data_IF_358497434233
#
_entry.id   IF_358497434233
#
_cell.length_a   1.000
_cell.length_b   1.000
_cell.length_c   1.000
_cell.angle_alpha   90.00
_cell.angle_beta   90.00
_cell.angle_gamma   90.00
#
_symmetry.space_group_name_H-M   'P 1'
#
loop_
_entity.id
_entity.type
_entity.pdbx_description
1 polymer ?
#
# COMPACT_ATOMS: atom_id res chain seq x y z
N UNK A 1 -30.51 -23.43 23.95
CA UNK A 1 -30.20 -22.53 24.97
C UNK A 1 -28.44 -21.47 24.34
N UNK A 2 -28.49 -20.44 24.35
CA UNK A 2 -27.69 -19.65 24.24
C UNK A 2 -26.33 -19.37 24.66
N UNK A 3 -25.22 -19.50 24.01
CA UNK A 3 -23.74 -20.03 25.19
C UNK A 3 -23.88 -19.00 26.43
N UNK A 4 -23.72 -17.93 26.26
CA UNK A 4 -23.88 -17.33 27.27
C UNK A 4 -24.37 -16.92 28.54
N UNK A 5 -25.67 -17.86 28.96
CA UNK A 5 -26.67 -18.47 30.07
C UNK A 5 -25.87 -19.68 30.53
N UNK A 6 -25.28 -20.48 29.88
CA UNK A 6 -24.69 -22.48 30.16
C UNK A 6 -23.41 -22.36 29.88
N UNK A 7 -22.68 -21.58 28.95
CA UNK A 7 -21.11 -21.87 28.43
C UNK A 7 -20.79 -23.27 27.58
N UNK A 8 -22.21 -23.49 27.21
CA UNK A 8 -21.87 -24.72 26.52
C UNK A 8 -22.12 -24.94 25.13
N UNK A 9 -20.85 -24.90 24.64
CA UNK A 9 -20.68 -24.90 22.72
C UNK A 9 -21.90 -25.67 22.58
N UNK A 10 -21.93 -27.40 22.33
CA UNK A 10 -23.32 -28.22 21.73
C UNK A 10 -24.63 -27.47 21.96
N UNK A 11 -24.84 -27.08 23.19
CA UNK A 11 -26.34 -26.34 23.26
C UNK A 11 -26.20 -25.52 22.56
N UNK A 12 -25.61 -24.46 22.69
CA UNK A 12 -25.52 -23.33 22.22
C UNK A 12 -25.69 -23.42 20.23
N UNK A 13 -24.93 -24.29 19.66
CA UNK A 13 -24.72 -25.10 18.75
C UNK A 13 -25.76 -25.38 17.79
N UNK A 14 -26.37 -26.27 18.32
CA UNK A 14 -27.14 -27.12 18.26
C UNK A 14 -28.53 -25.96 18.16
N UNK A 15 -28.18 -24.84 19.30
CA UNK A 15 -29.90 -23.86 19.43
C UNK A 15 -29.67 -23.36 17.71
N UNK A 16 -28.43 -22.57 17.35
CA UNK A 16 -28.39 -21.63 15.99
C UNK A 16 -28.42 -22.10 15.24
N UNK A 17 -27.78 -23.14 15.22
CA UNK A 17 -28.53 -24.59 13.55
C UNK A 17 -29.77 -24.89 13.76
N UNK A 18 -30.40 -25.09 14.96
CA UNK A 18 -31.70 -24.96 14.72
C UNK A 18 -32.95 -24.04 14.02
N UNK A 19 -32.34 -23.06 14.60
CA UNK A 19 -32.93 -21.19 14.48
C UNK A 19 -32.23 -20.98 12.87
N UNK A 20 -31.16 -21.35 12.25
CA UNK A 20 -30.67 -21.43 11.10
C UNK A 20 -31.40 -21.91 10.03
N UNK A 21 -32.29 -23.28 10.91
CA UNK A 21 -33.08 -24.57 9.50
C UNK A 21 -32.01 -25.13 9.10
N UNK A 22 -30.73 -25.31 9.75
CA UNK A 22 -29.14 -26.35 9.42
C UNK A 22 -29.64 -27.38 10.13
N UNK A 23 -29.07 -29.01 10.06
CA UNK A 23 -28.84 -29.97 10.82
C UNK A 23 -27.43 -29.69 11.79
N UNK A 24 -27.52 -29.95 12.90
CA UNK A 24 -26.03 -29.98 13.73
C UNK A 24 -25.59 -31.48 13.36
N UNK A 25 -24.40 -31.75 13.31
CA UNK A 25 -23.70 -32.91 13.17
C UNK A 25 -23.34 -33.57 14.76
N UNK A 26 -23.29 -32.60 16.01
CA UNK A 26 -22.62 -33.05 17.24
C UNK A 26 -21.09 -32.67 17.63
N UNK A 27 -20.87 -32.63 16.26
CA UNK A 27 -19.04 -31.94 16.57
C UNK A 27 -18.51 -30.96 15.98
N UNK A 28 -18.14 -30.11 16.59
CA UNK A 28 -17.08 -28.88 16.33
C UNK A 28 -16.05 -29.14 16.84
N UNK A 29 -15.64 -27.81 15.83
CA UNK A 29 -13.55 -27.52 16.39
C UNK A 29 -13.70 -26.07 16.12
N UNK A 30 -12.26 -25.24 16.36
CA UNK A 30 -12.33 -23.86 15.75
C UNK A 30 -11.46 -24.02 14.88
N UNK A 31 -11.17 -23.11 14.05
CA UNK A 31 -10.74 -22.45 13.22
C UNK A 31 -9.97 -20.97 13.55
N UNK A 32 -8.90 -20.76 12.80
CA UNK A 32 -8.27 -19.45 12.91
C UNK A 32 -9.07 -18.68 11.38
N UNK A 33 -9.61 -17.53 11.73
CA UNK A 33 -10.42 -16.72 10.90
C UNK A 33 -9.71 -15.39 11.10
N UNK A 34 -9.67 -14.55 10.05
CA UNK A 34 -9.28 -13.18 10.21
C UNK A 34 -10.20 -12.36 9.44
N UNK A 35 -10.75 -11.59 9.39
CA UNK A 35 -11.50 -10.45 9.30
C UNK A 35 -11.12 -8.74 9.15
N UNK A 36 -10.68 -8.27 8.10
CA UNK A 36 -10.38 -7.12 7.50
C UNK A 36 -11.52 -5.66 7.37
N UNK A 37 -11.41 -4.95 8.15
CA UNK A 37 -12.54 -3.69 8.14
C UNK A 37 -11.77 -2.17 7.79
N UNK A 38 -12.29 -1.57 7.12
CA UNK A 38 -11.78 -0.13 6.67
C UNK A 38 -11.86 0.66 7.87
N UNK A 39 -10.54 1.07 8.13
CA UNK A 39 -11.13 2.58 9.60
C UNK A 39 -11.52 3.70 8.89
N UNK A 40 -12.17 3.82 9.26
CA UNK A 40 -13.37 5.05 8.52
C UNK A 40 -13.64 6.38 9.32
N UNK A 41 -13.56 5.84 10.89
CA UNK A 41 -13.63 6.79 12.19
C UNK A 41 -11.76 7.29 12.52
N UNK A 42 -12.41 8.66 13.26
CA UNK A 42 -11.14 8.86 14.04
C UNK A 42 -9.92 9.75 13.00
N UNK A 43 -10.20 10.53 12.16
CA UNK A 43 -9.73 11.57 11.10
C UNK A 43 -8.70 12.69 12.30
N UNK A 44 -7.89 11.98 11.62
CA UNK A 44 -6.69 12.92 12.47
C UNK A 44 -7.43 14.45 12.24
N UNK A 45 -6.47 15.73 13.12
CA UNK A 45 -6.51 16.91 12.58
C UNK A 45 -5.30 17.15 11.50
N UNK A 46 -5.87 18.59 10.48
CA UNK A 46 -4.26 18.76 9.55
C UNK A 46 -3.10 18.38 9.96
N UNK A 47 -3.13 19.17 11.08
CA UNK A 47 -1.52 18.96 11.56
C UNK A 47 -0.86 17.41 12.05
N UNK A 48 -1.82 16.58 11.96
CA UNK A 48 -1.07 15.31 12.16
C UNK A 48 -1.61 14.63 10.72
N UNK A 49 -1.88 14.82 9.77
CA UNK A 49 -1.78 14.15 8.37
C UNK A 49 -0.74 13.98 8.39
N UNK A 50 -0.94 12.79 7.70
CA UNK A 50 0.68 11.99 7.24
C UNK A 50 1.39 13.07 6.34
N UNK A 51 2.43 13.09 6.50
CA UNK A 51 3.47 13.90 5.11
C UNK A 51 4.01 12.64 4.40
N UNK A 52 4.34 13.05 3.26
CA UNK A 52 5.57 12.11 2.30
C UNK A 52 6.52 11.04 2.79
N UNK A 53 7.10 11.91 3.71
CA UNK A 53 8.28 11.07 4.16
C UNK A 53 7.87 9.82 5.49
N UNK A 54 6.42 9.97 6.16
CA UNK A 54 5.87 9.25 6.90
C UNK A 54 6.07 7.67 5.87
N UNK A 55 5.58 7.55 4.46
CA UNK A 55 5.63 6.10 3.83
C UNK A 55 6.66 6.21 3.26
N UNK A 56 6.94 7.32 2.54
CA UNK A 56 8.20 7.23 1.36
C UNK A 56 9.60 7.41 2.09
N UNK A 57 9.91 7.40 3.66
CA UNK A 57 11.04 6.99 3.86
C UNK A 57 11.64 5.87 4.55
N UNK A 58 13.30 5.43 4.55
CA UNK A 58 13.24 4.52 5.04
C UNK A 58 12.84 4.42 6.80
N UNK A 59 12.21 3.31 7.01
CA UNK A 59 11.52 3.00 8.68
C UNK A 59 10.33 4.30 8.50
N UNK A 60 9.52 4.32 7.14
CA UNK A 60 8.32 4.68 7.00
C UNK A 60 7.56 3.52 7.16
N UNK A 61 6.26 3.81 6.91
CA UNK A 61 5.08 3.06 7.45
C UNK A 61 5.09 1.69 6.12
N UNK A 62 5.84 2.16 5.36
CA UNK A 62 5.63 1.01 3.95
C UNK A 62 6.59 0.55 3.91
N UNK A 63 7.74 0.53 5.25
CA UNK A 63 9.21 -0.22 5.49
C UNK A 63 9.24 -2.39 5.27
N UNK A 64 7.86 -2.10 5.17
CA UNK A 64 7.77 -4.05 5.40
C UNK A 64 6.27 -4.43 4.01
N UNK A 65 6.42 -3.50 3.12
CA UNK A 65 5.91 -3.81 2.29
C UNK A 65 6.38 -4.54 1.17
N UNK A 66 6.45 -5.70 1.05
CA UNK A 66 7.13 -6.44 -0.31
C UNK A 66 6.47 -5.88 -1.55
N UNK A 67 7.76 -6.04 -2.73
CA UNK A 67 7.36 -6.20 -4.17
C UNK A 67 6.42 -4.51 -4.63
N UNK A 68 7.08 -3.46 -4.08
CA UNK A 68 6.55 -2.19 -4.48
C UNK A 68 8.05 -1.32 -4.51
N UNK A 69 8.67 -0.36 -5.34
CA UNK A 69 9.70 0.22 -5.97
C UNK A 69 9.61 1.54 -5.30
N UNK A 70 10.24 2.04 -3.90
CA UNK A 70 10.09 3.24 -3.54
C UNK A 70 11.05 4.19 -3.40
N UNK A 71 11.09 5.35 -4.77
CA UNK A 71 12.47 5.93 -4.57
C UNK A 71 12.54 7.01 -3.28
N UNK A 72 14.39 6.28 -2.75
CA UNK A 72 14.52 6.87 -1.53
C UNK A 72 14.54 6.21 -0.25
N UNK A 73 13.83 4.85 -0.52
CA UNK A 73 13.03 3.90 0.77
C UNK A 73 14.65 3.03 0.61
N UNK A 74 15.32 2.90 1.41
CA UNK A 74 16.87 2.23 1.87
C UNK A 74 16.82 0.72 1.02
N UNK A 75 15.90 0.12 1.67
CA UNK A 75 15.81 -1.34 1.28
C UNK A 75 15.08 -1.85 -0.05
N UNK A 76 14.78 -0.40 -0.79
CA UNK A 76 14.81 -0.72 -2.26
C UNK A 76 15.43 -0.18 -3.28
N UNK A 77 16.30 0.51 -2.51
CA UNK A 77 17.69 1.63 -3.41
C UNK A 77 18.62 0.77 -4.07
N UNK A 78 18.37 0.63 -5.17
CA UNK A 78 19.41 0.24 -6.41
C UNK A 78 19.83 1.51 -6.92
N UNK A 79 21.53 1.49 -6.29
CA UNK A 79 22.08 2.84 -6.53
C UNK A 79 22.63 3.07 -8.07
N UNK A 80 22.61 1.83 -9.03
CA UNK A 80 22.34 1.76 -9.93
C UNK A 80 21.68 2.71 -10.93
N UNK A 81 20.39 1.90 -10.54
CA UNK A 81 19.13 2.58 -11.17
C UNK A 81 19.02 4.12 -11.07
N UNK A 82 19.18 4.61 -9.43
CA UNK A 82 19.09 5.94 -9.40
C UNK A 82 19.86 6.92 -10.50
N UNK A 83 21.42 6.43 -9.94
CA UNK A 83 22.52 7.05 -11.34
C UNK A 83 22.37 6.90 -12.39
N UNK A 84 21.76 5.52 -13.19
CA UNK A 84 21.14 5.70 -14.43
C UNK A 84 20.22 6.69 -14.57
N UNK A 85 19.65 6.73 -13.94
CA UNK A 85 17.74 7.41 -14.50
C UNK A 85 18.30 8.54 -14.23
N UNK A 86 18.75 9.64 -13.46
CA UNK A 86 19.45 10.82 -13.30
C UNK A 86 20.04 11.05 -14.46
N UNK A 87 21.44 10.11 -14.89
CA UNK A 87 22.35 10.63 -16.05
C UNK A 87 21.53 10.32 -17.44
N UNK A 88 20.19 9.86 -17.25
CA UNK A 88 18.97 9.92 -18.82
C UNK A 88 18.69 11.09 -18.86
N UNK A 89 18.10 11.47 -17.73
CA UNK A 89 17.51 12.83 -17.40
C UNK A 89 18.16 14.15 -17.67
N UNK A 90 19.51 13.83 -17.26
CA UNK A 90 20.29 14.87 -17.57
C UNK A 90 20.91 14.75 -19.17
N UNK A 91 20.90 13.96 -19.86
CA UNK A 91 20.93 13.45 -21.67
C UNK A 91 19.99 14.22 -22.03
N UNK A 92 18.88 13.97 -21.47
CA UNK A 92 17.61 14.14 -22.69
C UNK A 92 17.79 15.88 -22.57
N UNK A 93 17.90 16.44 -21.25
CA UNK A 93 17.78 17.81 -21.25
C UNK A 93 18.39 18.40 -22.33
N UNK A 94 20.12 18.28 -22.49
CA UNK A 94 21.23 18.46 -22.79
C UNK A 94 21.03 18.30 -24.50
N UNK A 95 20.11 17.45 -25.06
CA UNK A 95 19.80 17.14 -26.08
C UNK A 95 19.00 18.11 -26.50
N UNK A 96 17.75 18.50 -25.57
CA UNK A 96 16.74 19.67 -25.87
C UNK A 96 17.61 20.82 -25.85
N UNK A 97 17.86 21.07 -25.22
CA UNK A 97 18.89 22.49 -25.10
C UNK A 97 19.74 22.35 -26.80
N UNK A 98 20.40 21.57 -26.93
CA UNK A 98 21.05 21.94 -27.81
C UNK A 98 20.26 21.96 -29.59
N UNK A 99 19.18 20.87 -29.44
CA UNK A 99 18.45 20.89 -30.51
C UNK A 99 17.56 22.26 -30.38
N UNK A 100 17.49 22.94 -29.65
CA UNK A 100 16.30 24.49 -29.38
C UNK A 100 17.52 25.92 -29.71
N UNK A 101 18.69 25.42 -29.82
CA UNK A 101 19.99 26.35 -29.59
C UNK A 101 20.02 26.37 -31.26
N UNK A 102 20.13 25.16 -31.73
CA UNK A 102 20.40 24.51 -33.30
C UNK A 102 19.16 25.34 -33.95
N UNK A 103 17.73 25.42 -33.57
CA UNK A 103 16.87 26.22 -34.40
C UNK A 103 17.13 27.69 -34.40
N UNK A 104 17.58 27.93 -33.26
CA UNK A 104 17.43 29.38 -33.16
C UNK A 104 18.66 29.85 -33.95
N UNK A 105 20.22 29.49 -34.41
CA UNK A 105 21.01 29.38 -35.16
C UNK A 105 21.01 29.57 -36.88
N UNK A 106 20.00 27.97 -36.98
CA UNK A 106 19.78 28.31 -38.46
C UNK A 106 18.56 29.47 -38.80
N UNK A 107 17.77 29.82 -37.40
CA UNK A 107 16.59 30.72 -38.03
C UNK A 107 17.26 31.61 -38.50
N UNK A 108 18.08 32.00 -37.60
CA UNK A 108 18.59 33.32 -37.60
C UNK A 108 19.82 33.56 -38.83
N UNK A 109 20.44 32.48 -39.66
CA UNK A 109 20.94 32.46 -40.78
C UNK A 109 20.14 32.57 -42.29
N UNK A 110 18.63 32.44 -42.23
CA UNK A 110 17.86 32.50 -43.03
C UNK A 110 17.01 33.89 -43.55
N UNK A 111 17.24 35.30 -41.70
CA UNK A 111 17.28 36.09 -42.16
C UNK A 111 18.83 37.30 -42.97
#
# INVERSE_FOLDING_TARGET
AAYWKNLNWDKAIAAGMAAAGKPFSGKYDFIETAAMWPITHMVAPKDKALGCSDCHSSNGRLEKVDGIYIPGRGRDHIALLDTAGWALAALTLLGVIGHGIGRILTAKRTH
#
